data_IF_208618088373
#
_entry.id   IF_208618088373
#
_cell.length_a   1.000
_cell.length_b   1.000
_cell.length_c   1.000
_cell.angle_alpha   90.00
_cell.angle_beta   90.00
_cell.angle_gamma   90.00
#
_symmetry.space_group_name_H-M   'P 1'
#
loop_
_entity.id
_entity.type
_entity.pdbx_description
1 polymer ?
#
# COMPACT_ATOMS: atom_id res chain seq x y z
N UNK A 1 2.34 9.25 -12.77
CA UNK A 1 3.66 8.68 -12.22
C UNK A 1 4.15 9.27 -11.17
N UNK A 2 5.18 8.80 -10.23
CA UNK A 2 5.46 9.23 -8.97
C UNK A 2 6.74 8.81 -8.62
N UNK A 3 7.69 10.40 -8.41
CA UNK A 3 9.12 10.39 -8.36
C UNK A 3 9.14 10.00 -6.55
N UNK A 4 10.27 9.62 -6.41
CA UNK A 4 10.55 9.77 -4.65
C UNK A 4 11.77 9.09 -4.92
N UNK A 5 12.78 9.30 -3.43
CA UNK A 5 14.17 8.73 -3.20
C UNK A 5 13.89 8.50 -1.80
N UNK A 6 15.02 7.11 -1.47
CA UNK A 6 15.17 6.90 -0.33
C UNK A 6 17.02 6.84 -0.28
N UNK A 7 17.06 6.99 1.04
CA UNK A 7 18.92 7.20 1.13
C UNK A 7 19.11 6.30 2.17
N UNK A 8 20.28 5.65 1.79
CA UNK A 8 21.08 4.06 3.13
C UNK A 8 22.48 4.19 2.59
N UNK A 9 22.92 4.26 3.78
CA UNK A 9 24.57 4.37 3.84
C UNK A 9 25.30 5.41 2.90
N UNK A 10 25.09 6.37 2.57
CA UNK A 10 25.67 7.46 2.03
C UNK A 10 25.31 7.14 0.24
N UNK A 11 24.35 6.55 0.21
CA UNK A 11 24.35 6.76 -1.13
C UNK A 11 22.51 6.94 -1.61
N UNK A 12 21.85 7.42 -2.81
CA UNK A 12 20.29 7.73 -2.84
C UNK A 12 19.84 6.96 -3.92
N UNK A 13 18.38 5.98 -3.48
CA UNK A 13 18.06 5.46 -4.75
C UNK A 13 16.72 6.53 -5.34
N UNK A 14 16.70 7.04 -6.62
CA UNK A 14 16.16 8.35 -7.13
C UNK A 14 15.05 7.40 -7.86
N UNK A 15 13.78 6.56 -7.90
CA UNK A 15 12.92 5.94 -8.33
C UNK A 15 11.85 6.53 -9.29
N UNK A 16 11.14 6.13 -10.67
CA UNK A 16 10.22 6.28 -10.79
C UNK A 16 9.32 5.65 -10.86
N UNK A 17 7.91 5.33 -10.34
CA UNK A 17 7.12 4.51 -10.54
C UNK A 17 5.65 5.05 -10.96
N UNK A 18 5.03 3.92 -12.16
CA UNK A 18 3.69 4.20 -11.99
C UNK A 18 2.51 4.34 -11.50
N UNK A 19 0.92 4.49 -11.40
CA UNK A 19 -0.32 4.41 -10.30
C UNK A 19 0.16 3.52 -9.43
N UNK A 20 0.87 1.78 -9.96
CA UNK A 20 0.33 0.60 -9.39
C UNK A 20 1.77 0.33 -8.62
N UNK A 21 2.51 1.30 -8.26
CA UNK A 21 3.51 1.08 -7.64
C UNK A 21 4.95 0.32 -8.86
N UNK A 22 4.90 -0.13 -10.15
CA UNK A 22 5.59 -0.65 -10.99
C UNK A 22 6.94 0.32 -11.63
N UNK A 23 7.90 -0.06 -11.11
CA UNK A 23 9.06 0.52 -11.40
C UNK A 23 9.45 0.94 -12.61
N UNK A 24 9.35 2.33 -13.18
CA UNK A 24 9.72 2.57 -14.57
C UNK A 24 10.94 2.89 -14.86
N UNK A 25 12.10 3.63 -13.88
CA UNK A 25 13.17 4.05 -13.99
C UNK A 25 13.67 3.79 -12.16
N UNK A 26 15.04 3.32 -12.29
CA UNK A 26 16.03 3.84 -11.58
C UNK A 26 17.04 4.57 -11.63
N UNK A 27 17.53 5.61 -10.91
CA UNK A 27 18.94 6.15 -10.52
C UNK A 27 19.69 6.08 -9.16
N UNK A 28 20.68 5.74 -9.01
CA UNK A 28 21.75 5.36 -7.84
C UNK A 28 22.78 6.69 -7.85
N UNK A 29 22.47 7.83 -6.74
CA UNK A 29 23.44 8.42 -6.43
C UNK A 29 24.29 8.58 -4.99
N UNK A 30 25.72 9.36 -4.75
CA UNK A 30 26.09 9.22 -4.12
C UNK A 30 24.84 10.66 -2.75
N UNK A 31 24.77 10.25 -1.62
CA UNK A 31 23.42 10.78 -0.66
C UNK A 31 23.81 12.34 -0.70
N UNK A 32 25.40 12.93 -0.85
CA UNK A 32 25.54 14.48 -1.45
C UNK A 32 24.42 14.61 -2.25
N UNK A 33 23.93 14.53 -3.37
CA UNK A 33 23.73 14.80 -4.42
C UNK A 33 21.98 15.11 -4.33
N UNK A 34 22.06 16.06 -4.57
CA UNK A 34 20.53 17.15 -4.12
C UNK A 34 19.51 16.48 -5.06
N UNK A 35 18.66 16.50 -4.71
CA UNK A 35 17.18 15.15 -4.91
C UNK A 35 16.50 15.92 -6.63
N UNK A 36 16.66 16.85 -6.37
CA UNK A 36 16.33 17.64 -7.72
C UNK A 36 17.45 17.37 -8.94
N UNK A 37 19.03 16.91 -8.23
CA UNK A 37 19.84 17.11 -9.32
C UNK A 37 20.20 15.44 -9.92
N UNK A 38 19.64 14.57 -8.90
CA UNK A 38 19.38 13.35 -9.29
C UNK A 38 17.87 12.83 -10.20
N UNK A 39 16.50 13.90 -9.83
CA UNK A 39 15.84 13.46 -11.07
C UNK A 39 16.15 13.86 -12.03
N UNK A 40 17.10 14.81 -12.07
CA UNK A 40 16.84 15.47 -14.03
C UNK A 40 17.22 14.76 -14.87
N UNK A 41 18.51 13.36 -14.77
CA UNK A 41 18.84 12.95 -15.32
C UNK A 41 17.87 11.33 -15.39
N UNK A 42 17.28 11.27 -14.32
CA UNK A 42 15.93 10.39 -14.23
C UNK A 42 14.98 10.10 -15.36
N UNK A 43 14.54 11.65 -15.05
CA UNK A 43 13.50 12.42 -16.01
C UNK A 43 13.60 12.43 -17.00
N UNK A 44 14.88 12.62 -18.18
CA UNK A 44 15.33 12.39 -19.20
C UNK A 44 15.30 11.52 -19.84
N UNK A 45 16.09 10.37 -19.21
CA UNK A 45 16.02 9.43 -19.56
C UNK A 45 14.74 8.27 -19.52
N UNK A 46 13.71 8.81 -18.80
CA UNK A 46 12.37 8.13 -18.82
C UNK A 46 11.64 8.60 -19.82
N UNK A 47 11.67 9.71 -20.27
CA UNK A 47 10.69 10.74 -21.43
C UNK A 47 11.19 10.03 -22.48
N UNK A 48 12.34 9.18 -23.14
CA UNK A 48 12.67 8.37 -24.11
C UNK A 48 11.98 7.25 -24.48
N UNK A 49 11.83 6.73 -23.22
CA UNK A 49 10.67 5.28 -23.47
C UNK A 49 9.15 5.54 -23.36
N UNK A 50 8.92 6.59 -22.08
CA UNK A 50 7.58 6.49 -21.63
C UNK A 50 6.70 8.11 -22.62
N UNK A 51 5.40 8.14 -22.66
CA UNK A 51 4.64 8.88 -22.81
C UNK A 51 3.88 9.21 -21.16
N UNK A 52 4.31 10.03 -20.25
CA UNK A 52 4.09 10.83 -19.35
C UNK A 52 3.77 12.25 -19.40
N UNK A 53 2.75 12.15 -18.80
CA UNK A 53 1.71 13.95 -19.03
C UNK A 53 2.59 14.40 -17.83
N UNK A 54 2.05 13.68 -16.49
CA UNK A 54 2.36 14.35 -15.06
C UNK A 54 2.78 13.60 -14.16
N UNK A 55 3.72 14.31 -13.31
CA UNK A 55 4.48 13.91 -12.37
C UNK A 55 4.42 14.18 -11.24
N UNK A 56 3.90 13.43 -9.57
CA UNK A 56 3.75 13.76 -8.97
C UNK A 56 5.44 13.55 -7.76
N UNK A 57 6.10 14.21 -6.90
CA UNK A 57 7.00 14.30 -6.63
C UNK A 57 7.29 15.01 -4.74
N UNK A 58 8.23 14.79 -4.10
CA UNK A 58 8.34 15.63 -3.18
C UNK A 58 8.83 16.70 -2.96
N UNK A 59 8.69 17.41 -1.98
CA UNK A 59 9.45 19.28 -2.09
C UNK A 59 10.56 19.27 -2.43
N UNK A 60 11.76 17.83 -2.29
CA UNK A 60 12.99 17.84 -2.21
C UNK A 60 13.47 18.06 -4.26
N UNK A 61 12.73 17.82 -4.65
CA UNK A 61 12.66 17.98 -6.19
C UNK A 61 11.74 19.32 -6.71
N UNK A 62 11.54 20.34 -5.90
CA UNK A 62 11.19 21.38 -5.78
C UNK A 62 12.03 22.56 -6.97
N UNK A 63 11.98 23.54 -7.48
CA UNK A 63 12.83 24.94 -8.06
C UNK A 63 12.56 24.23 -9.66
N UNK A 64 14.03 24.62 -9.94
CA UNK A 64 15.36 24.48 -11.47
C UNK A 64 14.45 23.32 -12.30
N UNK A 65 13.80 22.51 -11.48
CA UNK A 65 13.65 21.39 -11.81
C UNK A 65 12.44 21.28 -12.59
N UNK A 66 11.02 21.90 -12.22
CA UNK A 66 9.97 22.39 -12.49
C UNK A 66 10.00 22.59 -14.15
N UNK A 67 10.75 23.84 -14.10
CA UNK A 67 10.62 24.72 -15.01
C UNK A 67 11.31 23.85 -16.56
N UNK A 68 12.63 23.61 -15.62
CA UNK A 68 13.23 22.89 -17.28
C UNK A 68 12.35 21.14 -17.41
N UNK A 69 11.73 20.82 -17.12
CA UNK A 69 10.83 19.67 -16.84
C UNK A 69 9.68 19.93 -17.99
N UNK A 70 9.13 21.50 -17.73
CA UNK A 70 7.85 21.52 -18.33
C UNK A 70 8.55 22.05 -19.80
N UNK A 71 9.89 23.48 -19.90
CA UNK A 71 10.13 23.50 -21.26
C UNK A 71 10.92 22.83 -22.19
N UNK A 72 11.60 21.81 -21.53
CA UNK A 72 12.65 20.68 -22.31
C UNK A 72 11.70 19.87 -22.58
N UNK A 73 11.10 18.78 -21.49
CA UNK A 73 10.62 17.72 -22.00
C UNK A 73 8.97 17.90 -21.72
N UNK A 74 8.57 18.74 -22.11
CA UNK A 74 6.81 19.03 -21.84
C UNK A 74 5.96 18.31 -20.87
N UNK A 75 7.03 18.28 -19.55
CA UNK A 75 5.96 17.10 -18.55
C UNK A 75 5.84 18.40 -17.45
N UNK A 76 4.55 17.79 -16.44
CA UNK A 76 3.82 18.39 -15.72
C UNK A 76 4.33 17.68 -14.53
N UNK A 77 5.06 18.70 -13.71
CA UNK A 77 5.50 17.84 -12.20
C UNK A 77 4.99 18.62 -11.14
N UNK A 78 3.95 18.02 -10.57
CA UNK A 78 3.54 18.67 -9.11
C UNK A 78 4.05 18.30 -7.95
N UNK A 79 4.17 18.98 -7.27
CA UNK A 79 5.03 18.80 -5.93
C UNK A 79 3.81 18.54 -4.75
N UNK A 80 4.19 17.61 -4.14
CA UNK A 80 3.28 17.25 -2.93
C UNK A 80 3.84 17.38 -2.04
N UNK A 81 4.00 18.84 -0.97
CA UNK A 81 4.06 19.14 0.05
C UNK A 81 3.17 18.94 0.98
N UNK A 82 3.61 18.12 2.37
CA UNK A 82 3.16 18.31 3.52
C UNK A 82 2.71 19.71 4.21
N UNK A 83 1.70 20.39 4.57
CA UNK A 83 1.00 21.55 4.57
C UNK A 83 1.62 21.38 6.57
N UNK A 84 2.72 22.38 6.85
CA UNK A 84 3.29 22.92 8.06
C UNK A 84 2.08 22.97 8.91
N UNK A 85 0.89 23.04 9.13
CA UNK A 85 0.20 23.23 10.42
C UNK A 85 -0.59 21.88 10.25
N UNK A 86 -0.48 20.77 10.04
CA UNK A 86 -0.73 19.92 10.30
C UNK A 86 -0.06 18.89 11.38
N UNK A 87 -0.32 18.32 12.76
CA UNK A 87 0.31 18.11 13.39
C UNK A 87 -0.07 16.21 13.10
N UNK A 88 0.54 15.65 14.12
CA UNK A 88 0.67 13.99 13.35
C UNK A 88 0.83 13.21 12.36
N UNK A 89 0.44 12.45 11.63
CA UNK A 89 0.52 11.78 10.42
C UNK A 89 -0.31 12.15 9.74
N UNK A 90 0.09 12.61 8.54
CA UNK A 90 -1.01 12.89 7.36
C UNK A 90 -0.48 12.31 6.18
N UNK A 91 -1.07 11.32 5.42
CA UNK A 91 -1.07 10.37 4.45
C UNK A 91 -1.17 11.69 3.67
N UNK A 92 0.38 11.64 2.48
CA UNK A 92 -0.12 12.72 1.26
C UNK A 92 -0.49 11.79 -0.03
N UNK A 93 -1.36 12.45 -0.37
CA UNK A 93 -2.14 11.98 -2.18
C UNK A 93 -0.74 11.30 -3.05
N UNK A 94 -0.61 10.12 -2.95
CA UNK A 94 -0.31 9.54 -4.26
C UNK A 94 1.57 9.40 -3.52
N UNK A 95 1.78 9.85 -2.96
CA UNK A 95 3.43 9.66 -2.17
C UNK A 95 3.53 8.02 -1.76
N UNK A 96 2.43 8.00 -0.99
CA UNK A 96 2.64 6.06 -0.62
C UNK A 96 3.30 5.10 -1.75
N UNK A 97 2.84 5.43 -2.77
CA UNK A 97 3.26 4.58 -3.50
C UNK A 97 4.54 3.87 -3.77
N UNK A 98 5.13 4.95 -3.96
CA UNK A 98 6.93 5.24 -4.58
C UNK A 98 7.38 4.54 -3.41
N UNK A 99 6.71 5.15 -1.62
CA UNK A 99 7.17 4.55 -0.57
C UNK A 99 6.66 3.19 -0.40
N UNK A 100 5.88 2.58 -0.69
CA UNK A 100 5.67 1.06 -0.66
C UNK A 100 6.34 0.35 -1.68
N UNK A 101 6.53 0.65 -2.79
CA UNK A 101 7.91 0.29 -3.28
C UNK A 101 8.95 0.26 -3.24
N UNK A 102 9.99 1.14 -2.10
CA UNK A 102 10.94 1.14 -1.48
C UNK A 102 10.30 -0.01 -0.13
N UNK A 103 9.73 -0.04 0.10
CA UNK A 103 9.23 -1.14 1.38
C UNK A 103 9.06 -2.38 0.54
N UNK A 104 8.64 -2.71 -0.84
CA UNK A 104 8.70 -4.08 -1.20
C UNK A 104 10.17 -4.51 -1.42
N UNK A 105 11.31 -3.11 -2.45
CA UNK A 105 12.62 -3.55 -2.54
C UNK A 105 13.44 -3.90 -1.26
N UNK A 106 12.19 -3.39 -0.02
CA UNK A 106 13.78 -3.79 0.90
C UNK A 106 13.17 -5.48 1.59
N UNK A 107 12.01 -6.00 1.05
CA UNK A 107 12.21 -7.46 1.31
C UNK A 107 13.18 -8.10 0.52
N UNK A 108 13.76 -7.84 -0.67
CA UNK A 108 15.19 -8.70 -0.93
C UNK A 108 16.20 -8.55 0.12
N UNK A 109 16.47 -9.18 0.44
CA UNK A 109 17.39 -9.22 1.49
C UNK A 109 18.91 -8.18 0.64
N UNK A 110 19.26 -8.49 -0.39
CA UNK A 110 20.24 -7.96 -0.88
C UNK A 110 20.13 -6.47 -1.30
N UNK A 111 19.29 -5.74 -1.27
CA UNK A 111 18.54 -4.19 -1.33
C UNK A 111 18.56 -4.16 0.05
N UNK A 112 18.35 -4.54 1.42
CA UNK A 112 18.49 -3.94 2.65
C UNK A 112 19.68 -3.04 3.08
N UNK A 113 20.24 -3.26 2.85
CA UNK A 113 21.55 -2.25 2.76
C UNK A 113 22.70 -2.35 1.22
N UNK A 114 23.36 -1.36 0.78
CA UNK A 114 24.00 -1.40 -0.25
C UNK A 114 25.50 -1.78 -0.07
N UNK A 115 25.64 -3.10 -0.45
CA UNK A 115 26.88 -3.82 -0.69
C UNK A 115 27.82 -3.47 -2.29
N UNK A 116 27.16 -2.88 -3.00
CA UNK A 116 27.76 -2.74 -4.33
C UNK A 116 28.84 -1.49 -4.19
N UNK A 117 29.89 -1.40 -4.72
CA UNK A 117 30.48 -0.41 -4.82
C UNK A 117 30.24 0.81 -5.70
N UNK A 118 29.70 0.04 -6.58
CA UNK A 118 29.08 0.80 -7.93
C UNK A 118 27.65 1.29 -8.00
N UNK A 119 27.38 2.64 -8.33
CA UNK A 119 26.11 2.88 -8.08
C UNK A 119 25.04 1.87 -9.42
N UNK A 120 25.79 1.60 -10.48
CA UNK A 120 25.22 1.13 -11.32
C UNK A 120 24.95 -0.46 -11.74
N UNK A 121 25.65 -1.17 -10.37
CA UNK A 121 25.28 -2.21 -10.07
C UNK A 121 24.47 -2.72 -9.00
N UNK A 122 24.59 -1.08 -8.10
CA UNK A 122 22.99 -1.33 -6.86
C UNK A 122 21.61 -0.92 -8.14
N UNK A 123 21.50 -0.26 -8.93
CA UNK A 123 20.84 -0.05 -9.82
C UNK A 123 20.60 -1.52 -11.04
N UNK A 124 21.28 -1.61 -11.18
CA UNK A 124 21.14 -3.89 -11.65
C UNK A 124 20.06 -4.27 -10.67
N UNK A 125 20.65 -4.86 -9.24
CA UNK A 125 19.64 -5.20 -8.38
C UNK A 125 18.55 -5.02 -8.60
N UNK A 126 18.35 -3.40 -8.33
CA UNK A 126 17.01 -3.06 -8.39
C UNK A 126 15.97 -3.75 -9.19
N UNK A 127 16.52 -3.42 -10.56
CA UNK A 127 16.25 -3.92 -11.79
C UNK A 127 15.17 -5.22 -11.67
N UNK A 128 16.43 -6.05 -11.11
CA UNK A 128 16.12 -7.58 -10.73
C UNK A 128 15.26 -7.96 -9.78
N UNK A 129 15.13 -7.41 -9.13
CA UNK A 129 14.40 -7.18 -7.60
C UNK A 129 12.74 -6.79 -8.17
N UNK A 130 12.80 -6.52 -9.09
CA UNK A 130 11.39 -5.31 -9.92
C UNK A 130 11.08 -5.92 -10.83
N UNK A 131 12.10 -6.68 -11.84
CA UNK A 131 11.63 -8.38 -12.65
C UNK A 131 10.81 -9.55 -11.96
N UNK A 132 11.75 -9.68 -10.95
CA UNK A 132 11.16 -10.88 -9.99
C UNK A 132 9.60 -10.42 -9.57
N UNK A 133 9.25 -9.16 -9.04
CA UNK A 133 8.18 -8.70 -8.36
C UNK A 133 7.45 -8.99 -9.62
N UNK A 134 7.70 -7.95 -10.75
CA UNK A 134 6.01 -7.92 -11.61
C UNK A 134 6.11 -9.20 -12.20
N UNK A 135 7.07 -10.20 -12.78
CA UNK A 135 6.89 -11.44 -13.54
C UNK A 135 6.06 -12.20 -12.59
N UNK A 136 5.95 -12.03 -11.02
CA UNK A 136 5.18 -12.78 -10.13
C UNK A 136 3.75 -12.16 -9.98
N UNK A 137 3.71 -11.09 -9.47
CA UNK A 137 2.29 -10.59 -10.62
C UNK A 137 1.79 -10.91 -11.67
N UNK A 138 2.09 -10.77 -12.75
CA UNK A 138 1.50 -10.86 -13.78
C UNK A 138 1.07 -12.56 -14.28
N UNK A 139 1.92 -13.66 -13.43
CA UNK A 139 1.58 -14.90 -13.22
C UNK A 139 -0.02 -15.11 -12.42
N UNK A 140 0.15 -14.11 -11.54
CA UNK A 140 -0.83 -14.44 -10.65
C UNK A 140 -2.21 -13.47 -11.12
N UNK A 141 -2.15 -12.71 -12.06
CA UNK A 141 -3.24 -12.51 -12.58
C UNK A 141 -3.46 -13.04 -13.84
N UNK A 142 -3.10 -14.03 -14.67
CA UNK A 142 -2.94 -14.63 -15.60
C UNK A 142 -3.97 -16.00 -14.87
N UNK A 143 -3.53 -16.55 -13.83
CA UNK A 143 -3.16 -17.80 -13.21
C UNK A 143 -5.06 -17.59 -12.29
N UNK A 144 -5.61 -16.20 -12.52
CA UNK A 144 -6.75 -15.65 -12.18
C UNK A 144 -6.97 -15.78 -10.52
N UNK A 145 -5.74 -15.70 -9.90
CA UNK A 145 -5.77 -15.51 -8.71
C UNK A 145 -4.80 -13.86 -8.20
N UNK A 146 -5.74 -12.74 -8.60
CA UNK A 146 -5.05 -11.18 -8.12
C UNK A 146 -4.92 -10.97 -7.22
N UNK A 147 -3.67 -10.62 -7.00
CA UNK A 147 -3.08 -10.09 -4.71
C UNK A 147 -4.44 -9.40 -4.77
N UNK A 148 -4.85 -10.00 -3.37
CA UNK A 148 -5.81 -9.70 -2.45
C UNK A 148 -5.60 -7.75 -2.42
N UNK A 149 -6.63 -7.52 -3.18
CA UNK A 149 -6.32 -5.72 -2.59
C UNK A 149 -6.19 -5.73 -0.72
N UNK A 150 -5.19 -4.92 -0.61
CA UNK A 150 -5.16 -4.35 0.89
C UNK A 150 -6.61 -3.50 0.84
N UNK A 151 -7.21 -3.04 -0.04
CA UNK A 151 -8.63 -2.23 0.06
C UNK A 151 -9.47 -3.23 -0.66
N UNK A 152 -9.45 -4.54 -0.88
CA UNK A 152 -10.97 -5.05 -1.93
C UNK A 152 -11.72 -5.37 -0.43
N UNK A 153 -12.50 -6.03 -0.87
CA UNK A 153 -13.80 -6.28 -0.40
C UNK A 153 -13.14 -7.37 0.34
N UNK A 154 -13.74 -7.75 1.86
CA UNK A 154 -13.45 -8.39 3.03
C UNK A 154 -13.26 -10.12 2.32
N UNK A 155 -12.37 -10.80 2.13
CA UNK A 155 -12.42 -12.44 1.71
C UNK A 155 -13.89 -12.88 1.97
N UNK A 156 -14.09 -13.53 0.83
CA UNK A 156 -15.55 -13.88 0.68
C UNK A 156 -15.68 -14.85 1.98
N UNK A 157 -17.29 -14.27 2.53
CA UNK A 157 -17.67 -14.83 3.55
C UNK A 157 -17.55 -16.87 3.51
N UNK A 158 -17.36 -17.20 4.44
CA UNK A 158 -17.40 -19.21 4.38
C UNK A 158 -19.11 -18.97 4.31
N UNK A 159 -19.38 -20.75 3.24
CA UNK A 159 -20.80 -21.26 3.63
C UNK A 159 -20.96 -21.28 4.46
N UNK A 160 -22.23 -21.30 5.31
CA UNK A 160 -22.78 -21.38 6.29
C UNK A 160 -22.81 -22.82 6.65
N UNK A 161 -22.35 -23.64 7.63
CA UNK A 161 -22.68 -24.93 7.95
C UNK A 161 -23.73 -24.73 9.00
N UNK A 162 -23.87 -24.41 10.07
CA UNK A 162 -24.39 -24.28 11.00
C UNK A 162 -26.29 -24.06 10.62
N UNK A 163 -27.03 -24.75 11.26
CA UNK A 163 -28.53 -24.28 11.65
C UNK A 163 -29.33 -23.49 12.21
N UNK A 164 -28.43 -23.33 13.18
CA UNK A 164 -28.54 -22.39 14.36
C UNK A 164 -28.08 -20.82 13.84
N UNK A 165 -29.21 -19.69 14.44
CA UNK A 165 -28.26 -18.52 14.05
C UNK A 165 -26.70 -18.11 15.10
N UNK A 166 -26.56 -18.59 15.99
CA UNK A 166 -25.91 -18.27 16.87
C UNK A 166 -24.31 -18.87 16.47
N UNK A 167 -24.67 -20.03 15.88
CA UNK A 167 -23.28 -20.81 14.99
C UNK A 167 -23.36 -20.15 13.86
N UNK A 168 -24.09 -20.06 13.24
CA UNK A 168 -24.25 -18.64 11.55
C UNK A 168 -22.90 -17.69 12.14
N UNK A 169 -23.50 -16.97 12.81
CA UNK A 169 -22.67 -15.55 13.64
C UNK A 169 -20.90 -15.78 14.29
N UNK A 170 -21.05 -17.35 14.77
CA UNK A 170 -19.69 -17.94 14.86
C UNK A 170 -18.73 -18.33 13.89
N UNK A 171 -19.48 -18.94 12.99
CA UNK A 171 -18.75 -19.09 11.73
C UNK A 171 -18.22 -17.71 11.04
N UNK A 172 -18.88 -17.18 10.75
CA UNK A 172 -18.48 -15.51 10.35
C UNK A 172 -17.43 -14.97 11.12
N UNK A 173 -17.64 -14.76 12.71
CA UNK A 173 -16.56 -14.49 13.74
C UNK A 173 -15.45 -14.72 13.61
N UNK A 174 -15.19 -16.33 13.35
CA UNK A 174 -14.24 -17.00 13.06
C UNK A 174 -13.52 -17.00 11.68
N UNK A 175 -13.87 -17.03 10.20
CA UNK A 175 -13.55 -16.70 9.24
C UNK A 175 -13.02 -15.30 9.40
N UNK A 176 -13.51 -14.34 9.96
CA UNK A 176 -12.57 -13.15 9.95
C UNK A 176 -12.15 -12.46 11.68
N UNK A 177 -11.12 -13.33 11.90
CA UNK A 177 -10.88 -12.99 14.05
C UNK A 177 -10.27 -11.64 14.09
N UNK A 178 -9.69 -11.31 12.91
CA UNK A 178 -8.98 -9.93 12.98
C UNK A 178 -10.07 -8.48 12.72
N UNK A 179 -11.60 -9.48 12.42
CA UNK A 179 -12.35 -7.84 12.13
C UNK A 179 -13.04 -7.72 13.64
N UNK A 180 -13.72 -6.49 13.78
CA UNK A 180 -14.58 -6.23 14.51
C UNK A 180 -15.80 -6.17 13.67
N UNK A 181 -16.81 -6.63 14.14
CA UNK A 181 -18.17 -6.67 13.03
C UNK A 181 -19.67 -5.81 13.89
N UNK A 182 -20.23 -5.16 12.99
CA UNK A 182 -21.44 -4.12 13.54
C UNK A 182 -22.73 -5.07 13.77
N UNK A 183 -23.36 -5.51 14.76
CA UNK A 183 -24.59 -6.12 14.89
C UNK A 183 -25.60 -5.90 13.05
N UNK A 184 -25.58 -4.58 12.82
CA UNK A 184 -26.59 -4.30 11.61
C UNK A 184 -26.10 -5.26 10.48
N UNK A 185 -24.47 -5.16 10.31
CA UNK A 185 -23.65 -6.13 8.82
C UNK A 185 -24.20 -7.36 9.16
N UNK A 186 -23.54 -7.58 10.10
CA UNK A 186 -24.34 -9.74 10.86
C UNK A 186 -25.43 -9.35 10.35
N UNK A 187 -26.76 -8.96 10.81
CA UNK A 187 -28.24 -8.62 10.62
C UNK A 187 -28.18 -9.07 9.34
N UNK A 188 -27.78 -7.89 8.10
CA UNK A 188 -27.47 -7.98 6.63
C UNK A 188 -27.37 -9.47 6.16
N UNK A 189 -26.21 -9.67 6.39
CA UNK A 189 -25.74 -11.15 6.30
C UNK A 189 -26.90 -12.45 6.37
N UNK A 190 -27.02 -12.32 7.23
CA UNK A 190 -27.87 -13.57 7.63
C UNK A 190 -29.49 -13.08 7.46
N UNK A 191 -29.42 -12.20 6.68
CA UNK A 191 -31.10 -11.91 6.12
C UNK A 191 -32.18 -11.57 7.57
N UNK A 192 -32.15 -10.92 8.81
CA UNK A 192 -32.45 -10.17 9.88
C UNK A 192 -32.97 -9.08 9.60
N UNK A 193 -34.54 -9.25 9.62
CA UNK A 193 -35.41 -7.67 9.27
C UNK A 193 -34.98 -6.46 10.48
N UNK A 194 -35.19 -7.54 12.20
CA UNK A 194 -35.34 -6.55 12.93
C UNK A 194 -33.77 -6.60 13.85
N UNK A 195 -33.28 -5.51 13.82
CA UNK A 195 -31.59 -5.28 13.84
C UNK A 195 -31.72 -5.30 15.36
N UNK A 196 -32.45 -3.88 15.91
CA UNK A 196 -32.39 -3.97 17.19
C UNK A 196 -32.38 -5.06 17.96
N UNK A 197 -33.50 -6.24 18.09
CA UNK A 197 -33.72 -7.57 18.46
C UNK A 197 -32.44 -8.30 18.25
N UNK A 198 -31.81 -8.25 17.35
CA UNK A 198 -30.79 -9.06 16.81
C UNK A 198 -29.79 -8.32 18.03
N UNK A 199 -29.43 -7.40 17.85
CA UNK A 199 -28.41 -6.74 18.50
C UNK A 199 -28.15 -7.00 19.80
N UNK A 200 -29.68 -6.91 20.85
CA UNK A 200 -29.97 -7.36 21.63
C UNK A 200 -29.64 -8.91 21.90
N UNK A 201 -29.91 -9.60 21.48
CA UNK A 201 -28.97 -11.21 21.36
C UNK A 201 -27.72 -11.09 21.26
N UNK A 202 -27.43 -10.35 20.59
CA UNK A 202 -25.32 -10.33 20.41
C UNK A 202 -25.03 -9.63 21.93
N UNK A 203 -26.09 -8.83 22.49
CA UNK A 203 -25.00 -8.39 23.68
C UNK A 203 -25.55 -9.62 25.17
N UNK A 204 -26.63 -10.44 24.76
CA UNK A 204 -26.50 -11.21 25.65
C UNK A 204 -25.59 -12.79 25.51
N UNK A 205 -25.52 -13.05 24.23
CA UNK A 205 -24.22 -13.54 23.82
C UNK A 205 -22.74 -13.79 24.30
N UNK A 206 -22.73 -12.32 24.58
CA UNK A 206 -21.70 -11.42 25.32
C UNK A 206 -21.32 -11.65 26.63
N UNK A 207 -22.69 -11.46 26.89
CA UNK A 207 -22.36 -11.54 28.33
C UNK A 207 -22.33 -13.12 29.35
N UNK A 208 -22.57 -13.91 28.18
CA UNK A 208 -22.96 -15.63 28.09
C UNK A 208 -21.16 -16.08 27.78
N UNK A 209 -20.46 -15.34 27.45
CA UNK A 209 -19.16 -15.62 26.44
C UNK A 209 -19.06 -16.04 25.95
N UNK A 210 -20.13 -16.44 24.72
CA UNK A 210 -19.60 -16.93 22.95
C UNK A 210 -18.94 -15.53 22.47
N UNK A 211 -19.11 -14.51 22.59
CA UNK A 211 -18.61 -13.43 22.14
C UNK A 211 -18.10 -12.44 22.79
N UNK A 212 -17.13 -11.86 22.07
CA UNK A 212 -16.62 -11.04 22.38
C UNK A 212 -17.11 -9.41 22.34
N UNK A 213 -17.63 -8.46 23.40
CA UNK A 213 -18.21 -7.04 22.60
C UNK A 213 -17.18 -5.82 22.63
N UNK A 214 -16.44 -5.75 21.73
CA UNK A 214 -15.12 -4.96 21.34
C UNK A 214 -15.35 -3.52 21.94
N UNK A 215 -16.58 -2.71 21.36
CA UNK A 215 -17.09 -1.38 21.61
C UNK A 215 -18.52 -1.50 21.12
N UNK A 216 -18.87 -0.32 21.17
CA UNK A 216 -19.96 0.06 21.20
C UNK A 216 -21.43 -0.93 19.63
N UNK A 217 -22.04 -1.51 19.84
CA UNK A 217 -22.48 -2.20 18.79
C UNK A 217 -21.28 -3.32 18.06
N UNK A 218 -20.25 -3.28 18.53
CA UNK A 218 -19.10 -4.28 17.92
C UNK A 218 -18.79 -5.37 17.98
N UNK A 219 -19.00 -6.51 17.91
CA UNK A 219 -18.69 -7.74 17.84
C UNK A 219 -17.44 -8.47 17.60
N UNK A 220 -16.90 -9.69 18.16
CA UNK A 220 -15.61 -10.53 17.34
C UNK A 220 -15.85 -11.91 18.19
N UNK A 221 -14.28 -12.49 17.92
CA UNK A 221 -14.12 -13.31 18.53
C UNK A 221 -13.83 -13.51 19.94
N UNK A 222 -14.02 -14.27 20.86
CA UNK A 222 -13.48 -14.91 22.26
C UNK A 222 -11.81 -14.99 22.12
N UNK A 223 -11.33 -14.12 22.64
CA UNK A 223 -10.11 -14.29 22.66
C UNK A 223 -9.43 -15.32 22.80
N UNK A 224 -8.25 -16.06 21.76
CA UNK A 224 -7.97 -17.30 22.17
C UNK A 224 -7.02 -17.24 23.41
N UNK A 225 -7.30 -17.63 24.82
CA UNK A 225 -6.55 -18.04 26.07
C UNK A 225 -4.95 -18.41 25.31
N UNK A 226 -3.89 -17.34 25.63
CA UNK A 226 -2.51 -17.93 25.57
C UNK A 226 -1.56 -18.53 26.55
#
# INVERSE_FOLDING_TARGET
>A
MIISRAQDNGRKRHIAVDTLGLLLRVIVTAASVQDRDGAHPLLARLRTKFTIALVWADGGYAGRLLAWARDVLHLTVTIVKRSDDLRGFVVLPRRWVAERTFAWLTRYRRLVRIYERKPEHHEAMIWWATVHQMTRRLTRELAGQPPHGRWSDPPPLPELSSTDRRGKVLEILAAQPWRAWKGAELAAILGIENVNSFRVQLSQWSHQGYINKIGPALYGPMPTRA
#
